data_IF_713073277758
#
_entry.id   IF_713073277758
#
_cell.length_a   1.000
_cell.length_b   1.000
_cell.length_c   1.000
_cell.angle_alpha   90.00
_cell.angle_beta   90.00
_cell.angle_gamma   90.00
#
_symmetry.space_group_name_H-M   'P 1'
#
loop_
_entity.id
_entity.type
_entity.pdbx_description
1 polymer ?
#
# COMPACT_ATOMS: atom_id res chain seq x y z
N UNK A 1 -18.63 6.96 3.27
CA UNK A 1 -18.78 6.28 2.49
C UNK A 1 -18.28 6.95 1.46
N UNK A 2 -18.87 6.46 -0.13
CA UNK A 2 -18.63 6.23 -1.77
C UNK A 2 -19.62 7.86 -1.92
N UNK A 3 -18.93 8.79 -2.55
CA UNK A 3 -19.70 9.88 -3.15
C UNK A 3 -20.81 9.44 -4.01
N UNK A 4 -22.05 9.97 -3.96
CA UNK A 4 -23.06 9.58 -4.59
C UNK A 4 -23.93 7.60 -4.02
N UNK A 5 -23.96 7.27 -2.80
CA UNK A 5 -23.93 6.54 -2.86
C UNK A 5 -24.71 6.48 -1.26
N UNK A 6 -25.38 5.64 -0.80
CA UNK A 6 -25.92 5.78 0.33
C UNK A 6 -25.58 5.29 1.82
N UNK A 7 -24.84 5.55 2.91
CA UNK A 7 -23.47 5.52 4.06
C UNK A 7 -23.96 4.07 3.87
N UNK A 8 -25.07 3.58 3.92
CA UNK A 8 -25.25 1.39 4.26
C UNK A 8 -24.82 1.13 3.28
N UNK A 9 -24.94 1.20 1.72
CA UNK A 9 -24.45 0.67 0.58
C UNK A 9 -22.80 0.67 0.71
N UNK A 10 -22.26 1.92 0.59
CA UNK A 10 -21.16 2.32 0.61
C UNK A 10 -20.40 1.07 1.61
N UNK A 11 -20.95 1.34 2.74
CA UNK A 11 -20.17 0.63 3.52
C UNK A 11 -20.06 -1.07 3.76
N UNK A 12 -21.51 -0.98 2.90
CA UNK A 12 -20.99 -3.07 2.71
C UNK A 12 -20.05 -3.30 1.33
N UNK A 13 -20.12 -2.47 0.00
CA UNK A 13 -18.89 -2.19 -0.47
C UNK A 13 -17.47 -2.20 -0.30
N UNK A 14 -17.19 -1.37 0.77
CA UNK A 14 -16.11 -1.04 1.01
C UNK A 14 -15.90 -2.58 2.16
N UNK A 15 -16.54 -2.96 3.24
CA UNK A 15 -16.07 -4.25 3.42
C UNK A 15 -15.72 -5.38 2.33
N UNK A 16 -16.87 -5.75 1.09
CA UNK A 16 -16.38 -6.23 0.56
C UNK A 16 -14.97 -6.33 -0.28
N UNK A 17 -14.80 -5.08 -0.59
CA UNK A 17 -13.65 -4.80 -1.04
C UNK A 17 -11.95 -4.58 -0.58
N UNK A 18 -12.36 -4.49 0.77
CA UNK A 18 -11.52 -4.86 1.94
C UNK A 18 -11.16 -6.56 2.03
N UNK A 19 -12.14 -7.53 2.36
CA UNK A 19 -12.83 -9.20 1.82
C UNK A 19 -11.66 -9.28 1.05
N UNK A 20 -12.10 -8.71 -0.62
CA UNK A 20 -11.31 -9.33 -1.43
C UNK A 20 -10.21 -9.13 -1.52
N UNK A 21 -9.69 -7.81 -1.40
CA UNK A 21 -8.21 -7.53 -1.62
C UNK A 21 -7.13 -8.02 -0.47
N UNK A 22 -7.76 -8.40 0.61
CA UNK A 22 -6.81 -8.86 1.69
C UNK A 22 -6.71 -10.56 1.53
N UNK A 23 -7.26 -10.97 0.56
CA UNK A 23 -7.39 -12.84 0.46
C UNK A 23 -5.83 -13.02 0.45
N UNK A 24 -5.75 -14.60 0.96
CA UNK A 24 -4.41 -15.15 0.85
C UNK A 24 -3.32 -15.15 -0.51
N UNK A 25 -4.48 -15.09 -1.12
CA UNK A 25 -4.06 -15.68 -2.61
C UNK A 25 -3.05 -14.26 -3.22
N UNK A 26 -3.30 -13.59 -2.72
CA UNK A 26 -2.78 -12.39 -3.30
C UNK A 26 -1.66 -11.59 -2.29
N UNK A 27 -1.58 -11.89 -1.23
CA UNK A 27 -0.53 -11.73 0.13
C UNK A 27 1.12 -12.38 -0.31
N UNK A 28 1.78 -11.01 -0.48
CA UNK A 28 3.18 -11.71 0.10
C UNK A 28 3.89 -11.25 1.08
N UNK A 29 4.16 -12.27 1.98
CA UNK A 29 4.87 -11.76 3.57
C UNK A 29 6.78 -11.70 3.09
N UNK A 30 6.89 -10.88 3.42
CA UNK A 30 8.58 -10.62 3.59
C UNK A 30 8.90 -10.86 4.72
N UNK A 31 10.04 -12.28 5.05
CA UNK A 31 10.81 -11.79 6.17
C UNK A 31 11.83 -10.74 6.23
N UNK A 32 12.17 -10.25 6.83
CA UNK A 32 13.65 -9.40 6.89
C UNK A 32 14.75 -9.91 7.44
N UNK A 33 15.65 -9.70 6.65
CA UNK A 33 16.87 -10.05 6.84
C UNK A 33 18.27 -8.51 6.75
N UNK A 34 19.19 -8.62 7.71
CA UNK A 34 20.25 -7.33 7.29
C UNK A 34 20.60 -7.05 6.31
N UNK A 35 20.87 -5.69 5.45
CA UNK A 35 20.74 -5.41 4.20
C UNK A 35 19.77 -5.97 3.06
N UNK A 36 18.79 -6.41 3.41
CA UNK A 36 17.73 -6.64 2.49
C UNK A 36 17.14 -5.20 1.86
N UNK A 37 17.16 -5.40 0.74
CA UNK A 37 16.64 -3.97 0.18
C UNK A 37 14.76 -4.77 -0.69
N UNK A 38 14.02 -4.10 0.04
CA UNK A 38 12.16 -4.57 -0.93
C UNK A 38 12.27 -2.89 -1.74
N UNK A 39 11.66 -3.21 -2.61
CA UNK A 39 10.95 -2.55 -3.51
C UNK A 39 9.58 -2.94 -4.30
N UNK A 40 8.57 -1.88 -4.08
CA UNK A 40 7.40 -2.24 -4.72
C UNK A 40 6.61 -1.03 -5.69
N UNK A 41 6.03 -1.11 -6.74
CA UNK A 41 4.72 -0.77 -6.85
C UNK A 41 3.45 0.41 -6.04
N UNK A 42 3.87 1.65 -5.61
CA UNK A 42 2.97 1.83 -4.67
C UNK A 42 1.37 1.98 -5.45
N UNK A 43 0.94 2.39 -6.77
CA UNK A 43 0.38 2.15 -7.55
C UNK A 43 -0.87 1.02 -7.86
N UNK A 44 -0.16 0.00 -7.20
CA UNK A 44 -0.70 -1.75 -7.66
C UNK A 44 -0.90 -2.69 -6.14
N UNK A 45 -0.29 -1.98 -5.16
CA UNK A 45 -0.23 -2.84 -4.16
C UNK A 45 -0.82 -1.66 -3.05
N UNK A 46 -1.83 -2.67 -1.79
CA UNK A 46 -1.36 -2.28 -0.39
C UNK A 46 -0.27 -2.86 0.40
N UNK A 47 0.52 -2.10 1.61
CA UNK A 47 1.03 -3.02 2.65
C UNK A 47 0.68 -3.10 4.01
N UNK A 48 1.34 -3.97 4.77
CA UNK A 48 0.97 -3.97 6.33
C UNK A 48 2.25 -3.89 7.10
N UNK A 49 2.31 -2.85 7.77
CA UNK A 49 3.62 -3.48 8.83
C UNK A 49 3.41 -4.72 9.92
N UNK A 50 3.34 -5.97 10.36
CA UNK A 50 3.41 -7.22 11.41
C UNK A 50 4.57 -6.78 12.25
N UNK A 51 3.20 -6.55 13.55
CA UNK A 51 4.49 -6.52 14.80
C UNK A 51 4.96 -7.38 15.12
N UNK A 52 5.14 -7.83 16.61
CA UNK A 52 6.22 -9.06 17.00
C UNK A 52 7.60 -8.27 17.80
N UNK A 53 7.63 -7.42 17.17
CA UNK A 53 9.37 -6.85 17.90
C UNK A 53 9.76 -6.27 18.91
N UNK A 54 8.30 -6.85 20.19
CA UNK A 54 8.35 -5.93 21.28
C UNK A 54 9.64 -5.92 22.41
N UNK A 55 10.11 -5.30 22.74
CA UNK A 55 11.31 -4.91 23.43
C UNK A 55 12.88 -4.98 22.14
N UNK A 56 12.79 -4.78 21.01
CA UNK A 56 13.72 -4.73 20.39
C UNK A 56 13.27 -3.40 19.09
N UNK A 57 14.60 -2.41 19.26
CA UNK A 57 14.52 -1.95 17.88
C UNK A 57 14.51 -2.27 16.55
N UNK A 58 13.99 -1.34 15.81
CA UNK A 58 13.59 -2.00 14.26
C UNK A 58 14.05 -0.98 13.75
N UNK A 59 15.20 -0.63 12.87
CA UNK A 59 15.26 0.83 11.74
C UNK A 59 15.19 0.23 10.14
N UNK A 60 14.90 1.16 9.89
CA UNK A 60 14.66 1.09 8.23
C UNK A 60 14.82 2.42 7.68
N UNK A 61 15.08 2.31 6.58
CA UNK A 61 15.50 3.88 5.56
C UNK A 61 14.48 3.73 4.48
N UNK A 62 13.92 4.66 4.24
CA UNK A 62 12.70 4.16 3.09
C UNK A 62 13.20 5.84 2.54
N UNK A 63 13.30 5.50 1.02
CA UNK A 63 12.90 6.31 0.23
C UNK A 63 11.85 6.38 -0.64
N UNK A 64 10.97 7.32 -1.02
CA UNK A 64 9.64 6.77 -1.59
C UNK A 64 10.20 7.62 -2.71
N UNK A 65 9.56 7.14 -4.20
CA UNK A 65 9.58 7.47 -5.89
C UNK A 65 8.28 8.47 -5.59
N UNK A 66 8.38 9.61 -6.28
CA UNK A 66 7.09 10.53 -6.57
C UNK A 66 6.72 10.25 -7.76
N UNK A 67 5.38 10.10 -7.81
CA UNK A 67 4.84 10.83 -9.45
C UNK A 67 5.04 11.13 -9.83
N UNK A 68 5.08 10.74 -11.35
CA UNK A 68 5.65 12.50 -12.59
C UNK A 68 4.47 13.38 -12.55
N UNK A 69 4.83 14.17 -11.78
CA UNK A 69 3.58 15.28 -12.10
C UNK A 69 4.07 16.00 -13.80
N UNK A 70 2.58 16.37 -14.34
CA UNK A 70 2.06 16.74 -15.44
C UNK A 70 3.05 17.84 -16.22
N UNK A 71 3.18 18.90 -15.08
CA UNK A 71 4.19 19.55 -15.71
C UNK A 71 5.95 19.41 -16.39
N UNK A 72 6.09 17.81 -16.46
CA UNK A 72 7.11 17.50 -17.28
C UNK A 72 6.72 17.29 -18.65
N UNK A 73 5.97 17.65 -18.98
CA UNK A 73 5.11 17.45 -20.55
C UNK A 73 4.86 18.78 -21.19
N UNK A 74 4.82 19.66 -21.28
CA UNK A 74 4.79 21.18 -21.35
C UNK A 74 6.07 21.38 -22.16
N UNK A 75 6.99 20.55 -22.08
CA UNK A 75 8.38 20.69 -22.19
C UNK A 75 8.77 20.29 -23.53
N UNK A 76 7.91 19.51 -24.39
CA UNK A 76 8.38 18.56 -25.83
C UNK A 76 7.08 18.83 -26.80
N UNK A 77 7.05 20.10 -26.87
CA UNK A 77 6.29 20.46 -27.62
C UNK A 77 6.65 21.38 -28.43
#
# INVERSE_FOLDING_TARGET
>A
GVEGMQEAEALELLSELHNWQTREQFQYRHRWEPNTLLMWDNRSVLHCAQGGYDGFARLLHRTTIAERSDANRAATG
#
